data_IF_051039626795
#
_entry.id   IF_051039626795
#
_cell.length_a   1.000
_cell.length_b   1.000
_cell.length_c   1.000
_cell.angle_alpha   90.00
_cell.angle_beta   90.00
_cell.angle_gamma   90.00
#
_symmetry.space_group_name_H-M   'P 1'
#
loop_
_entity.id
_entity.type
_entity.pdbx_description
1 polymer ?
#
# COMPACT_ATOMS: atom_id res chain seq x y z
N UNK A 1 35.36 5.46 -33.31
CA UNK A 1 35.45 6.34 -34.23
C UNK A 1 34.29 6.44 -35.02
N UNK A 2 32.87 6.37 -34.27
CA UNK A 2 31.96 6.42 -35.24
C UNK A 2 30.60 8.05 -34.43
N UNK A 3 30.20 9.10 -35.85
CA UNK A 3 29.70 10.28 -34.66
C UNK A 3 28.52 10.09 -35.59
N UNK A 4 27.59 10.14 -34.08
CA UNK A 4 26.23 10.33 -34.25
C UNK A 4 26.17 11.54 -34.22
N UNK A 5 25.41 12.28 -35.12
CA UNK A 5 24.62 13.99 -35.18
C UNK A 5 22.88 13.49 -34.70
N UNK A 6 22.22 14.48 -34.19
CA UNK A 6 21.37 14.39 -33.62
C UNK A 6 20.56 15.57 -34.55
N UNK A 7 19.05 15.32 -35.02
CA UNK A 7 18.00 16.39 -35.76
C UNK A 7 17.54 16.44 -34.70
N UNK A 8 17.21 17.98 -34.40
CA UNK A 8 16.53 18.88 -33.49
C UNK A 8 15.33 19.35 -34.82
N UNK A 9 13.84 18.70 -34.63
CA UNK A 9 12.86 19.08 -35.65
C UNK A 9 11.44 19.51 -34.88
N UNK A 10 11.53 21.25 -34.09
CA UNK A 10 10.30 21.71 -33.62
C UNK A 10 9.39 22.16 -34.98
N UNK A 11 8.27 22.08 -34.34
CA UNK A 11 7.04 22.97 -35.30
C UNK A 11 6.67 23.48 -34.26
N UNK A 12 6.91 25.38 -34.46
CA UNK A 12 5.95 26.31 -34.25
C UNK A 12 4.75 26.08 -34.69
N UNK A 13 3.52 26.06 -34.20
CA UNK A 13 2.56 26.26 -34.32
C UNK A 13 1.79 27.53 -33.54
N UNK A 14 1.96 28.95 -34.58
CA UNK A 14 1.20 29.94 -34.90
C UNK A 14 -0.42 30.18 -34.22
N UNK A 15 -0.20 31.07 -33.49
CA UNK A 15 -1.49 31.70 -32.92
C UNK A 15 -1.88 32.82 -34.28
N UNK A 16 -3.14 32.70 -35.04
CA UNK A 16 -4.22 33.19 -35.79
C UNK A 16 -5.28 33.74 -34.98
N UNK A 17 -5.24 35.03 -35.12
CA UNK A 17 -6.32 36.11 -34.27
C UNK A 17 -7.36 36.01 -35.48
N UNK A 18 -8.57 36.35 -35.10
CA UNK A 18 -9.95 37.34 -35.87
C UNK A 18 -10.81 36.71 -36.36
N UNK A 19 -12.52 36.36 -35.86
CA UNK A 19 -12.85 37.22 -36.55
C UNK A 19 -14.25 37.34 -36.10
N UNK A 20 -14.90 38.67 -35.18
CA UNK A 20 -15.91 38.58 -34.88
C UNK A 20 -16.74 38.62 -36.17
N UNK A 21 -18.35 37.98 -36.28
CA UNK A 21 -19.21 38.56 -36.55
C UNK A 21 -20.93 38.66 -35.90
N UNK A 22 -21.36 39.96 -36.35
CA UNK A 22 -22.25 40.48 -35.08
C UNK A 22 -23.43 39.73 -36.43
N UNK A 23 -23.92 38.66 -35.54
CA UNK A 23 -25.34 38.56 -35.82
C UNK A 23 -26.65 39.34 -35.10
N UNK A 24 -27.28 39.69 -35.58
CA UNK A 24 -28.28 40.79 -35.07
C UNK A 24 -29.59 39.69 -35.09
N UNK A 25 -29.89 39.28 -34.17
CA UNK A 25 -31.44 38.48 -34.21
C UNK A 25 -32.01 38.91 -33.04
N UNK A 26 -33.53 39.10 -34.15
CA UNK A 26 -34.63 40.06 -33.87
C UNK A 26 -35.23 39.11 -32.57
N UNK A 27 -35.54 40.08 -31.84
CA UNK A 27 -36.13 40.00 -30.73
C UNK A 27 -37.57 39.52 -31.03
N UNK A 28 -37.90 37.73 -31.02
CA UNK A 28 -39.58 37.48 -31.28
C UNK A 28 -39.70 36.82 -29.43
N UNK A 29 -40.76 37.35 -29.53
CA UNK A 29 -41.24 37.25 -27.98
C UNK A 29 -41.87 35.56 -28.14
N UNK A 30 -40.67 34.57 -27.46
CA UNK A 30 -41.19 33.61 -27.35
C UNK A 30 -42.93 33.20 -26.81
N UNK A 31 -43.60 32.34 -27.43
CA UNK A 31 -44.61 32.32 -26.18
C UNK A 31 -44.32 31.13 -25.22
N UNK A 32 -44.00 31.42 -23.84
CA UNK A 32 -43.69 30.80 -22.72
C UNK A 32 -44.48 29.63 -22.60
N UNK A 33 -44.54 28.77 -22.98
CA UNK A 33 -44.88 26.98 -23.26
C UNK A 33 -44.13 26.78 -22.04
N UNK A 34 -44.66 27.09 -20.79
CA UNK A 34 -43.87 26.25 -19.78
C UNK A 34 -44.69 24.76 -20.06
N UNK A 35 -44.25 23.70 -20.40
CA UNK A 35 -44.64 22.73 -20.48
C UNK A 35 -44.26 22.23 -19.03
N UNK A 36 -45.73 21.78 -18.00
CA UNK A 36 -45.70 21.15 -17.31
C UNK A 36 -44.72 19.96 -17.41
N UNK A 37 -43.63 19.91 -16.74
CA UNK A 37 -43.05 18.67 -17.07
C UNK A 37 -43.79 17.98 -15.59
N UNK A 38 -44.83 17.73 -15.45
CA UNK A 38 -45.64 16.28 -14.56
C UNK A 38 -44.14 15.52 -13.88
N UNK A 39 -44.62 15.55 -12.97
CA UNK A 39 -43.93 14.17 -12.42
C UNK A 39 -44.57 12.83 -12.41
N UNK A 40 -44.12 12.36 -13.45
CA UNK A 40 -44.91 10.83 -13.82
C UNK A 40 -44.95 10.39 -12.27
N UNK A 41 -46.49 10.27 -11.43
CA UNK A 41 -47.01 9.51 -10.41
C UNK A 41 -46.59 8.48 -11.11
N UNK A 42 -45.60 7.67 -10.51
CA UNK A 42 -45.88 6.09 -11.06
C UNK A 42 -46.62 5.23 -10.36
N UNK A 43 -47.52 4.89 -10.80
CA UNK A 43 -48.75 4.51 -10.79
C UNK A 43 -48.92 2.78 -9.82
N UNK A 44 -48.64 3.24 -8.24
CA UNK A 44 -48.72 1.66 -7.24
C UNK A 44 -49.56 0.83 -7.84
N UNK A 45 -50.53 0.94 -7.99
CA UNK A 45 -51.68 0.07 -8.60
C UNK A 45 -51.11 -0.92 -10.01
N UNK A 46 -50.06 -0.37 -10.98
CA UNK A 46 -49.50 -0.59 -12.23
C UNK A 46 -48.55 -1.29 -11.79
N UNK A 47 -47.40 -1.47 -11.08
CA UNK A 47 -46.20 -1.77 -10.22
C UNK A 47 -46.78 -3.18 -9.43
N UNK A 48 -47.99 -3.11 -8.72
CA UNK A 48 -48.09 -3.95 -7.85
C UNK A 48 -49.42 -5.19 -9.30
N UNK A 49 -49.46 -4.79 -10.24
CA UNK A 49 -50.21 -5.54 -11.17
C UNK A 49 -48.89 -6.13 -12.17
N UNK A 50 -47.99 -5.69 -12.58
CA UNK A 50 -46.62 -6.24 -13.12
C UNK A 50 -46.36 -7.36 -12.36
N UNK A 51 -46.00 -6.77 -10.84
CA UNK A 51 -45.54 -8.06 -9.91
C UNK A 51 -46.05 -9.32 -9.77
N UNK A 52 -47.57 -9.14 -10.01
CA UNK A 52 -48.67 -10.24 -9.84
C UNK A 52 -47.88 -11.35 -11.41
N UNK A 53 -48.06 -10.24 -12.35
CA UNK A 53 -47.71 -10.36 -13.84
C UNK A 53 -46.87 -11.98 -13.32
N UNK A 54 -45.59 -11.64 -12.77
CA UNK A 54 -44.12 -12.43 -13.32
C UNK A 54 -44.89 -13.89 -12.62
N UNK A 55 -45.66 -14.21 -12.19
CA UNK A 55 -46.53 -15.34 -11.92
C UNK A 55 -47.41 -16.19 -13.17
N UNK A 56 -47.45 -14.89 -13.61
CA UNK A 56 -48.44 -15.59 -14.99
C UNK A 56 -48.66 -16.98 -15.81
N UNK A 57 -49.45 -17.50 -16.60
CA UNK A 57 -49.57 -18.74 -16.92
C UNK A 57 -49.06 -18.27 -18.26
N UNK A 58 -48.97 -17.09 -18.89
CA UNK A 58 -48.68 -16.92 -20.33
C UNK A 58 -46.73 -16.65 -20.18
N UNK A 59 -46.08 -16.96 -21.11
CA UNK A 59 -44.83 -16.61 -20.90
C UNK A 59 -44.45 -14.89 -21.20
N UNK A 60 -45.08 -14.33 -22.50
CA UNK A 60 -45.46 -13.15 -22.61
C UNK A 60 -45.71 -12.35 -21.65
N UNK A 61 -46.88 -12.32 -20.96
CA UNK A 61 -47.16 -11.62 -19.84
C UNK A 61 -45.94 -11.71 -18.95
N UNK A 62 -45.49 -12.93 -18.80
CA UNK A 62 -44.36 -12.84 -17.32
C UNK A 62 -42.91 -11.65 -18.06
N UNK A 63 -42.83 -12.11 -19.52
CA UNK A 63 -41.28 -11.30 -20.12
C UNK A 63 -41.82 -9.56 -19.91
N UNK A 64 -43.05 -9.36 -20.43
CA UNK A 64 -43.24 -7.69 -20.14
C UNK A 64 -43.39 -7.53 -18.77
N UNK A 65 -43.77 -8.56 -18.19
CA UNK A 65 -43.94 -7.66 -16.48
C UNK A 65 -42.64 -7.48 -16.14
N UNK A 66 -41.58 -8.20 -16.08
CA UNK A 66 -40.05 -8.60 -15.95
C UNK A 66 -39.63 -7.23 -16.50
N UNK A 67 -40.08 -6.51 -18.30
CA UNK A 67 -39.61 -5.45 -18.48
C UNK A 67 -39.85 -4.65 -18.41
N UNK A 68 -41.37 -4.13 -17.60
CA UNK A 68 -42.06 -2.93 -16.86
C UNK A 68 -41.29 -2.52 -15.73
N UNK A 69 -40.84 -4.03 -14.66
CA UNK A 69 -40.30 -3.72 -13.79
C UNK A 69 -38.62 -3.47 -13.89
N UNK A 70 -38.26 -3.74 -14.90
CA UNK A 70 -36.49 -3.21 -15.24
C UNK A 70 -36.78 -1.82 -15.64
N UNK A 71 -37.65 -0.99 -16.26
CA UNK A 71 -37.29 0.33 -17.25
C UNK A 71 -37.49 0.91 -15.72
N UNK A 72 -38.34 0.60 -14.46
CA UNK A 72 -38.70 1.45 -13.59
C UNK A 72 -37.01 1.69 -12.60
N UNK A 73 -35.91 0.50 -12.89
CA UNK A 73 -34.89 0.41 -12.33
C UNK A 73 -34.73 0.12 -10.85
N UNK A 74 -33.61 0.84 -10.14
CA UNK A 74 -33.96 0.63 -8.27
C UNK A 74 -34.96 1.29 -7.63
N UNK A 75 -36.41 1.81 -8.64
CA UNK A 75 -37.55 1.98 -7.56
C UNK A 75 -38.50 0.87 -7.84
N UNK A 76 -37.93 -0.16 -8.51
CA UNK A 76 -38.48 -1.11 -8.31
C UNK A 76 -38.21 -2.12 -7.22
N UNK A 77 -37.19 -1.92 -6.39
CA UNK A 77 -36.28 -2.60 -5.89
C UNK A 77 -36.89 -3.35 -4.39
N UNK A 78 -38.16 -2.14 -3.83
CA UNK A 78 -38.61 -2.55 -2.21
C UNK A 78 -39.77 -2.98 -2.88
N UNK A 79 -40.44 -3.03 -4.04
CA UNK A 79 -41.82 -3.63 -4.38
C UNK A 79 -41.34 -5.34 -4.75
N UNK A 80 -40.02 -5.73 -5.02
CA UNK A 80 -39.95 -6.78 -5.35
C UNK A 80 -39.03 -7.56 -4.20
N UNK A 81 -38.78 -6.88 -3.61
CA UNK A 81 -38.31 -7.49 -2.26
C UNK A 81 -38.80 -7.86 -1.28
N UNK A 82 -40.57 -7.10 -1.30
CA UNK A 82 -41.65 -7.64 -0.15
C UNK A 82 -42.16 -8.51 -1.41
N UNK A 83 -42.21 -8.86 -2.54
CA UNK A 83 -42.92 -10.22 -3.59
C UNK A 83 -41.89 -11.28 -3.14
N UNK A 84 -40.81 -11.01 -3.24
CA UNK A 84 -39.67 -12.09 -3.14
C UNK A 84 -40.05 -12.29 -1.58
N UNK A 85 -40.41 -11.85 -0.70
CA UNK A 85 -40.44 -12.39 0.87
C UNK A 85 -41.70 -13.10 0.96
N UNK A 86 -42.52 -11.97 0.38
CA UNK A 86 -44.11 -12.74 1.14
C UNK A 86 -45.07 -13.10 0.19
N UNK A 87 -44.89 -13.34 -0.85
CA UNK A 87 -45.57 -13.71 -2.18
C UNK A 87 -45.79 -15.24 -1.60
N UNK A 88 -46.79 -16.30 -1.53
CA UNK A 88 -47.24 -17.41 -2.04
C UNK A 88 -46.58 -18.35 -3.01
N UNK A 89 -46.57 -17.55 -3.63
CA UNK A 89 -46.71 -18.20 -5.15
C UNK A 89 -44.94 -18.19 -5.36
N UNK A 90 -44.32 -19.30 -6.09
CA UNK A 90 -42.56 -19.63 -6.18
C UNK A 90 -42.33 -19.12 -7.04
N UNK A 91 -42.33 -19.21 -8.32
CA UNK A 91 -42.36 -18.78 -9.46
C UNK A 91 -41.94 -16.79 -9.71
N UNK A 92 -43.39 -16.22 -8.77
CA UNK A 92 -43.09 -15.35 -8.39
C UNK A 92 -42.14 -14.65 -7.56
N UNK A 93 -41.76 -15.12 -6.49
CA UNK A 93 -40.58 -15.25 -5.45
C UNK A 93 -39.02 -15.36 -6.27
N UNK A 94 -39.15 -16.46 -7.09
CA UNK A 94 -37.65 -16.84 -8.37
C UNK A 94 -37.91 -15.28 -8.92
N UNK A 95 -38.54 -15.29 -9.93
CA UNK A 95 -38.15 -14.08 -10.86
C UNK A 95 -38.01 -12.54 -9.92
N UNK A 96 -38.45 -12.53 -8.92
CA UNK A 96 -38.57 -11.23 -8.03
C UNK A 96 -36.94 -10.70 -7.60
N UNK A 97 -36.53 -12.26 -7.39
CA UNK A 97 -35.36 -12.16 -6.33
C UNK A 97 -34.36 -12.13 -7.82
N UNK A 98 -34.55 -12.82 -9.14
CA UNK A 98 -33.58 -12.44 -9.96
C UNK A 98 -33.77 -11.07 -10.76
N UNK A 99 -34.97 -10.16 -10.65
CA UNK A 99 -34.95 -8.53 -11.32
C UNK A 99 -34.21 -8.05 -10.16
N UNK A 100 -34.04 -8.16 -8.90
CA UNK A 100 -33.38 -7.68 -8.26
C UNK A 100 -32.29 -7.34 -7.98
N UNK A 101 -31.60 -9.18 -8.17
CA UNK A 101 -30.25 -9.28 -8.75
C UNK A 101 -29.70 -8.08 -9.78
N UNK A 102 -30.35 -7.96 -10.67
CA UNK A 102 -30.75 -8.16 -12.23
C UNK A 102 -29.84 -5.90 -12.01
N UNK A 103 -31.06 -5.27 -11.43
CA UNK A 103 -31.21 -4.31 -11.24
C UNK A 103 -30.28 -3.67 -10.08
N UNK A 104 -30.01 -4.29 -9.17
CA UNK A 104 -28.42 -3.87 -8.42
C UNK A 104 -27.26 -4.54 -9.08
N UNK A 105 -27.68 -5.18 -9.37
CA UNK A 105 -25.75 -5.59 -10.67
C UNK A 105 -25.76 -4.04 -11.53
N UNK A 106 -26.90 -3.71 -12.39
CA UNK A 106 -26.96 -2.93 -13.26
C UNK A 106 -26.88 -1.59 -12.82
N UNK A 107 -27.22 -0.86 -11.93
CA UNK A 107 -27.30 0.09 -11.00
C UNK A 107 -25.82 0.24 -10.07
N UNK A 108 -24.96 -0.57 -9.80
CA UNK A 108 -23.64 -1.14 -9.41
C UNK A 108 -22.54 -0.58 -10.65
N UNK A 109 -22.83 -1.27 -11.46
CA UNK A 109 -21.85 -0.92 -12.96
C UNK A 109 -21.84 0.68 -13.44
N UNK A 110 -23.41 1.10 -13.36
CA UNK A 110 -23.51 2.61 -13.73
C UNK A 110 -22.53 3.58 -12.48
N UNK A 111 -23.07 3.31 -10.89
CA UNK A 111 -22.24 3.76 -10.24
C UNK A 111 -20.72 3.62 -9.98
N UNK A 112 -20.11 2.48 -10.71
CA UNK A 112 -18.71 2.59 -10.77
C UNK A 112 -18.25 3.08 -11.71
N UNK A 113 -18.76 3.29 -12.94
CA UNK A 113 -18.69 3.78 -14.13
C UNK A 113 -18.43 5.25 -13.82
N UNK A 114 -19.53 5.74 -13.11
CA UNK A 114 -19.66 7.25 -12.76
C UNK A 114 -18.29 7.81 -11.91
N UNK A 115 -17.87 6.53 -10.88
CA UNK A 115 -17.15 7.16 -9.99
C UNK A 115 -15.57 6.47 -10.39
N UNK A 116 -15.04 5.46 -11.37
CA UNK A 116 -13.98 5.77 -12.12
C UNK A 116 -13.63 6.85 -12.97
N UNK A 117 -15.00 7.42 -14.01
CA UNK A 117 -14.84 8.59 -14.57
C UNK A 117 -14.58 9.59 -13.58
N UNK A 118 -14.17 10.06 -12.40
CA UNK A 118 -14.10 10.98 -11.80
C UNK A 118 -15.32 11.76 -11.05
N UNK A 119 -16.72 10.97 -10.69
CA UNK A 119 -18.15 11.95 -10.84
C UNK A 119 -17.94 11.94 -9.06
N UNK A 120 -18.76 12.55 -8.78
CA UNK A 120 -19.10 12.96 -7.27
C UNK A 120 -20.12 11.51 -6.86
N UNK A 121 -19.49 10.12 -6.45
CA UNK A 121 -20.31 9.15 -6.28
C UNK A 121 -19.39 8.27 -5.06
N UNK A 122 -20.28 8.24 -4.13
CA UNK A 122 -19.78 7.95 -2.57
C UNK A 122 -19.63 6.58 -2.10
N UNK A 123 -18.78 5.49 -2.10
CA UNK A 123 -18.92 4.45 -1.69
C UNK A 123 -18.29 4.12 -0.19
N UNK A 124 -18.80 3.69 0.54
CA UNK A 124 -18.58 3.03 1.84
C UNK A 124 -16.75 2.87 1.75
N UNK A 125 -16.28 3.77 3.21
CA UNK A 125 -14.83 3.44 2.91
C UNK A 125 -14.11 4.54 2.11
N UNK A 126 -15.00 4.90 0.77
CA UNK A 126 -13.91 5.99 -0.20
C UNK A 126 -13.12 6.68 0.50
N UNK A 127 -13.71 7.58 1.81
CA UNK A 127 -13.13 8.93 1.97
C UNK A 127 -11.86 8.63 2.29
N UNK A 128 -11.87 7.00 3.06
CA UNK A 128 -11.05 6.74 4.28
C UNK A 128 -9.37 6.54 3.08
N UNK A 129 -10.03 5.66 2.07
CA UNK A 129 -8.57 5.44 1.19
C UNK A 129 -8.57 7.00 0.33
N UNK A 130 -9.20 7.67 -0.06
CA UNK A 130 -8.94 9.04 -0.69
C UNK A 130 -7.80 9.87 0.26
N UNK A 131 -8.17 9.64 1.89
CA UNK A 131 -7.34 10.50 2.93
C UNK A 131 -6.10 9.62 2.65
N UNK A 132 -5.62 8.49 2.80
CA UNK A 132 -4.67 7.43 2.84
C UNK A 132 -3.70 7.65 1.47
N UNK A 133 -4.04 7.42 -0.07
CA UNK A 133 -4.19 7.55 -1.12
C UNK A 133 -4.01 8.55 -2.20
N UNK A 134 -4.74 9.34 -1.91
CA UNK A 134 -5.28 10.24 -2.59
C UNK A 134 -6.41 10.26 -3.44
N UNK A 135 -6.68 11.10 -4.14
CA UNK A 135 -7.69 10.54 -5.93
C UNK A 135 -6.94 10.70 -6.99
N UNK A 136 -6.99 9.24 -7.30
CA UNK A 136 -6.15 9.08 -9.24
C UNK A 136 -7.00 7.62 -9.58
N UNK A 137 -6.76 7.76 -10.63
CA UNK A 137 -7.63 7.14 -11.54
C UNK A 137 -7.54 5.37 -10.81
N UNK A 138 -6.36 5.34 -10.74
CA UNK A 138 -5.24 4.01 -10.53
C UNK A 138 -5.83 3.79 -8.67
N UNK A 139 -5.96 4.70 -8.33
CA UNK A 139 -6.68 4.53 -6.78
C UNK A 139 -7.90 4.35 -6.75
N UNK A 140 -8.51 4.80 -7.70
CA UNK A 140 -10.26 4.53 -7.72
C UNK A 140 -10.25 2.97 -8.33
N UNK A 141 -9.73 2.42 -9.14
CA UNK A 141 -9.53 1.57 -10.22
C UNK A 141 -9.23 0.58 -8.70
N UNK A 142 -8.41 0.81 -7.99
CA UNK A 142 -7.85 -0.03 -7.10
C UNK A 142 -8.96 -0.24 -5.98
N UNK A 143 -9.72 0.49 -5.31
CA UNK A 143 -10.67 0.83 -4.60
C UNK A 143 -11.83 -0.23 -5.17
N UNK A 144 -12.19 -0.22 -6.42
CA UNK A 144 -13.23 -0.67 -6.95
C UNK A 144 -12.76 -2.41 -7.14
N UNK A 145 -11.62 -2.78 -6.96
CA UNK A 145 -10.98 -4.11 -6.97
C UNK A 145 -11.23 -4.73 -5.74
N UNK A 146 -10.96 -4.16 -5.00
CA UNK A 146 -10.73 -4.35 -3.33
C UNK A 146 -12.76 -4.19 -2.72
N UNK A 147 -13.10 -2.86 -3.30
CA UNK A 147 -14.68 -3.44 -3.02
C UNK A 147 -15.54 -4.76 -3.44
N UNK A 148 -15.11 -4.90 -4.73
CA UNK A 148 -15.54 -6.21 -5.31
C UNK A 148 -15.14 -7.76 -4.96
N UNK A 149 -13.49 -7.55 -4.12
CA UNK A 149 -13.04 -8.95 -3.32
C UNK A 149 -13.17 -8.67 -2.35
N UNK A 150 -13.43 -8.02 -1.26
CA UNK A 150 -12.97 -7.58 -0.03
C UNK A 150 -14.21 -6.75 0.55
N UNK A 151 -15.40 -6.80 -0.01
CA UNK A 151 -16.67 -5.52 0.30
C UNK A 151 -16.52 -5.63 1.80
N UNK A 152 -16.46 -6.61 2.78
CA UNK A 152 -16.46 -6.07 3.95
C UNK A 152 -15.26 -5.30 4.35
N UNK A 153 -13.91 -5.27 4.31
CA UNK A 153 -13.00 -4.49 4.37
C UNK A 153 -13.36 -2.82 3.68
N UNK A 154 -13.63 -2.32 2.84
CA UNK A 154 -14.13 -0.95 2.48
C UNK A 154 -15.15 -0.77 3.35
N UNK A 155 -16.22 -1.36 3.83
CA UNK A 155 -17.33 -1.25 4.95
C UNK A 155 -16.90 -0.57 6.26
N UNK A 156 -15.64 -1.78 6.47
CA UNK A 156 -15.31 -1.44 7.74
C UNK A 156 -14.36 -0.40 8.03
N UNK A 157 -13.98 0.57 6.80
CA UNK A 157 -13.16 1.76 6.95
C UNK A 157 -13.75 2.88 7.57
N UNK A 158 -15.20 2.43 7.01
CA UNK A 158 -15.81 3.87 8.00
C UNK A 158 -16.47 3.84 9.42
N UNK A 159 -16.22 2.40 9.97
CA UNK A 159 -16.38 2.12 11.11
C UNK A 159 -15.34 2.45 11.89
N UNK A 160 -15.68 1.44 13.34
CA UNK A 160 -14.68 1.47 14.79
C UNK A 160 -13.29 0.72 14.19
N UNK A 161 -12.32 0.94 14.63
CA UNK A 161 -11.19 -0.47 14.63
C UNK A 161 -11.57 -1.50 15.11
N UNK A 162 -12.66 -2.20 16.05
CA UNK A 162 -12.75 -3.56 16.08
C UNK A 162 -13.84 -3.95 15.04
N UNK A 163 -14.15 -3.27 14.07
CA UNK A 163 -14.70 -3.50 12.89
C UNK A 163 -13.93 -3.90 11.67
N UNK A 164 -12.96 -2.77 11.50
CA UNK A 164 -11.77 -3.24 10.68
C UNK A 164 -11.14 -4.44 11.09
N UNK A 165 -10.56 -4.88 12.30
CA UNK A 165 -10.30 -6.36 12.75
C UNK A 165 -10.93 -7.51 12.50
N UNK A 166 -12.21 -7.32 12.19
CA UNK A 166 -13.02 -8.04 12.47
C UNK A 166 -12.79 -8.92 10.48
N UNK A 167 -13.09 -7.43 9.75
CA UNK A 167 -13.05 -7.38 8.09
C UNK A 167 -11.54 -7.92 7.89
N UNK A 168 -10.67 -7.34 8.87
CA UNK A 168 -9.25 -8.10 8.27
C UNK A 168 -9.00 -9.33 8.88
N UNK A 169 -9.77 -10.02 10.02
CA UNK A 169 -9.39 -11.74 9.94
C UNK A 169 -10.24 -12.28 8.44
N UNK A 170 -11.60 -11.59 8.32
CA UNK A 170 -12.32 -12.30 6.97
C UNK A 170 -11.76 -12.34 6.25
N UNK A 171 -10.62 -11.15 5.72
CA UNK A 171 -9.89 -10.75 4.37
C UNK A 171 -8.67 -11.92 4.64
N UNK A 172 -7.75 -12.03 5.84
CA UNK A 172 -7.03 -13.00 5.61
C UNK A 172 -7.32 -14.30 5.46
N UNK A 173 -8.53 -15.12 5.95
CA UNK A 173 -9.26 -16.09 5.96
C UNK A 173 -9.42 -16.52 3.98
N UNK A 174 -9.97 -15.55 3.49
CA UNK A 174 -9.66 -15.24 2.18
C UNK A 174 -8.59 -15.77 1.36
N UNK A 175 -8.07 -14.39 1.54
CA UNK A 175 -6.20 -14.89 1.07
C UNK A 175 -5.56 -16.26 0.99
N UNK A 176 -5.97 -16.71 2.57
CA UNK A 176 -5.32 -18.04 2.51
C UNK A 176 -6.18 -18.92 1.99
N UNK A 177 -7.23 -18.74 1.70
CA UNK A 177 -7.60 -20.47 1.05
C UNK A 177 -7.19 -20.05 -0.35
N UNK A 178 -7.50 -18.89 -1.55
CA UNK A 178 -7.31 -18.53 -2.51
C UNK A 178 -5.40 -19.38 -2.37
N UNK A 179 -4.84 -19.07 -1.86
CA UNK A 179 -3.27 -19.19 -1.99
C UNK A 179 -3.08 -20.75 -1.65
N UNK A 180 -3.46 -21.18 -0.18
CA UNK A 180 -3.36 -22.52 -0.40
C UNK A 180 -4.32 -23.75 -0.49
N UNK A 181 -5.57 -23.49 -1.05
CA UNK A 181 -6.84 -24.29 -1.28
C UNK A 181 -6.76 -24.16 -2.27
N UNK A 182 -6.79 -23.09 -3.05
CA UNK A 182 -7.48 -22.95 -4.32
C UNK A 182 -5.89 -22.54 -5.18
N UNK A 183 -4.88 -22.44 -4.82
CA UNK A 183 -3.45 -22.58 -5.09
C UNK A 183 -3.37 -21.24 -6.58
N UNK A 184 -3.87 -20.23 -6.13
CA UNK A 184 -4.35 -19.31 -7.16
C UNK A 184 -3.42 -18.14 -6.22
N UNK A 185 -2.38 -16.87 -7.28
CA UNK A 185 -1.72 -16.02 -6.70
C UNK A 185 -2.57 -15.09 -5.69
N UNK A 186 -1.85 -14.81 -4.72
CA UNK A 186 -2.67 -12.97 -4.10
C UNK A 186 -2.83 -12.10 -5.20
N UNK A 187 -4.04 -11.17 -5.03
CA UNK A 187 -3.98 -10.24 -6.13
C UNK A 187 -3.58 -8.71 -5.37
N UNK A 188 -3.33 -7.77 -6.53
CA UNK A 188 -3.37 -6.60 -5.50
C UNK A 188 -4.89 -5.61 -4.66
N UNK A 189 -5.65 -6.38 -4.70
CA UNK A 189 -7.03 -6.23 -4.02
C UNK A 189 -6.88 -6.76 -2.56
N UNK A 190 -6.05 -8.19 -2.97
CA UNK A 190 -5.60 -9.00 -1.85
C UNK A 190 -4.83 -8.06 -0.66
N UNK A 191 -3.78 -7.57 -1.73
CA UNK A 191 -2.57 -7.09 -0.54
C UNK A 191 -3.07 -5.93 0.14
N UNK A 192 -3.90 -4.85 -0.74
CA UNK A 192 -4.39 -3.47 -0.20
C UNK A 192 -5.27 -3.76 0.88
N UNK A 193 -6.68 -4.79 0.32
CA UNK A 193 -7.39 -5.28 2.02
C UNK A 193 -6.88 -5.40 2.86
N UNK A 194 -5.51 -6.16 3.23
CA UNK A 194 -5.21 -6.43 4.72
C UNK A 194 -3.99 -5.24 5.01
N UNK A 195 -3.34 -4.20 4.29
CA UNK A 195 -2.48 -3.42 4.41
C UNK A 195 -3.49 -2.71 5.18
N UNK A 196 -4.81 -1.80 4.67
CA UNK A 196 -5.86 -1.03 4.78
C UNK A 196 -6.25 -0.87 6.31
N UNK A 197 -6.17 -2.18 6.84
CA UNK A 197 -6.74 -2.25 8.44
C UNK A 197 -6.00 -2.51 9.20
N UNK A 198 -4.68 -2.83 8.61
CA UNK A 198 -3.16 -3.22 9.57
C UNK A 198 -2.31 -1.83 9.74
N UNK A 199 -2.94 -0.69 9.17
CA UNK A 199 -2.07 0.69 9.34
C UNK A 199 -3.27 1.28 10.22
N UNK A 200 -4.31 0.89 11.05
CA UNK A 200 -4.86 1.49 12.12
C UNK A 200 -3.93 0.55 13.62
N UNK A 201 -3.32 1.89 14.36
CA UNK A 201 -2.61 1.11 16.04
C UNK A 201 -3.59 0.67 16.24
N UNK A 202 -5.06 0.48 16.55
CA UNK A 202 -5.45 0.18 17.41
C UNK A 202 -6.48 -1.18 16.82
N UNK A 203 -6.05 -1.65 15.97
CA UNK A 203 -6.09 -2.88 15.15
C UNK A 203 -5.18 -4.32 15.33
N UNK A 204 -5.53 -5.02 15.94
CA UNK A 204 -3.80 -6.15 16.42
C UNK A 204 -3.87 -6.90 15.25
N UNK A 205 -2.22 -6.95 15.03
CA UNK A 205 -1.78 -7.46 13.97
C UNK A 205 -1.25 -8.91 14.44
N UNK A 206 -1.90 -10.28 13.95
CA UNK A 206 -1.36 -11.56 15.06
C UNK A 206 0.16 -11.39 14.36
N UNK A 207 1.47 -12.48 14.77
CA UNK A 207 2.32 -12.75 13.77
C UNK A 207 2.42 -13.31 12.48
N UNK A 208 1.22 -14.44 12.93
CA UNK A 208 0.79 -15.13 11.65
C UNK A 208 0.47 -14.11 10.64
N UNK A 209 -0.25 -13.67 10.81
CA UNK A 209 -0.63 -12.62 9.35
C UNK A 209 0.02 -11.59 9.23
N UNK A 210 1.19 -11.11 10.10
CA UNK A 210 2.54 -10.40 9.40
C UNK A 210 3.24 -10.87 7.94
N UNK A 211 3.54 -12.82 8.86
CA UNK A 211 3.99 -13.54 8.01
C UNK A 211 3.70 -13.69 6.87
N UNK A 212 2.27 -13.79 6.73
CA UNK A 212 1.17 -13.88 5.13
C UNK A 212 1.58 -12.57 4.60
N UNK A 213 0.95 -11.40 5.22
CA UNK A 213 1.26 -10.45 4.82
C UNK A 213 2.68 -10.07 3.83
N UNK A 214 3.43 -10.23 4.43
CA UNK A 214 4.79 -10.15 4.32
C UNK A 214 5.64 -10.88 2.70
N UNK A 215 4.96 -12.05 3.16
CA UNK A 215 4.96 -13.19 1.93
C UNK A 215 3.85 -12.96 0.62
N UNK A 216 2.86 -12.26 1.17
CA UNK A 216 2.37 -11.88 -0.31
C UNK A 216 2.98 -10.51 -0.80
N UNK A 217 3.98 -9.87 -0.41
CA UNK A 217 4.33 -8.63 -0.56
C UNK A 217 5.51 -9.06 -1.28
N UNK A 218 6.71 -9.89 -0.93
CA UNK A 218 7.49 -10.39 -1.46
C UNK A 218 6.99 -10.93 -3.32
N UNK A 219 6.32 -11.38 -3.26
CA UNK A 219 5.80 -12.03 -4.61
C UNK A 219 5.56 -11.19 -5.89
N UNK A 220 5.26 -11.49 -6.87
CA UNK A 220 5.34 -11.20 -8.17
C UNK A 220 4.54 -9.73 -8.04
N UNK A 221 3.23 -9.95 -7.21
CA UNK A 221 2.55 -8.68 -7.38
C UNK A 221 2.51 -7.73 -6.47
N UNK A 222 3.16 -7.90 -5.56
CA UNK A 222 3.68 -6.70 -4.42
C UNK A 222 4.88 -6.13 -4.92
N UNK A 223 5.88 -6.83 -6.03
CA UNK A 223 6.83 -5.86 -6.96
C UNK A 223 6.17 -5.02 -7.76
N UNK A 224 5.03 -5.39 -8.18
CA UNK A 224 4.16 -4.93 -9.67
C UNK A 224 3.40 -3.19 -8.66
N UNK A 225 3.09 -3.47 -7.46
CA UNK A 225 2.59 -2.44 -6.40
C UNK A 225 3.63 -1.28 -6.38
N UNK A 226 4.78 -2.00 -6.10
CA UNK A 226 6.15 -0.86 -5.36
C UNK A 226 6.80 -0.60 -7.18
N UNK A 227 6.44 -0.69 -7.78
CA UNK A 227 6.46 -0.07 -9.52
C UNK A 227 5.78 0.27 -9.95
N UNK A 228 4.75 0.31 -9.69
CA UNK A 228 3.38 0.85 -10.29
C UNK A 228 3.58 2.41 -10.23
N UNK A 229 3.36 2.84 -11.53
CA UNK A 229 3.74 5.06 -11.38
C UNK A 229 2.65 5.76 -11.25
N UNK A 230 1.26 5.06 -10.64
CA UNK A 230 0.05 5.78 -10.07
C UNK A 230 -0.28 5.05 -8.66
N UNK A 231 0.45 3.91 -8.41
CA UNK A 231 0.12 3.24 -6.77
C UNK A 231 1.49 3.14 -5.98
N UNK A 232 2.86 3.03 -6.51
CA UNK A 232 4.02 3.34 -5.21
C UNK A 232 4.19 3.85 -4.48
N UNK A 233 4.12 5.15 -4.47
CA UNK A 233 3.99 6.16 -3.34
C UNK A 233 2.93 5.97 -2.46
N UNK A 234 1.68 6.08 -2.76
CA UNK A 234 0.61 5.33 -1.67
C UNK A 234 0.62 4.42 -1.20
N UNK A 235 1.10 3.30 -1.51
CA UNK A 235 1.42 1.70 -1.92
C UNK A 235 2.78 1.95 -0.53
N UNK A 236 3.64 2.23 -0.78
CA UNK A 236 5.01 2.67 -0.24
C UNK A 236 4.85 3.29 1.37
N UNK A 237 4.39 4.24 1.15
CA UNK A 237 3.62 4.97 2.45
C UNK A 237 2.53 3.96 3.47
N UNK A 238 1.90 3.28 2.87
CA UNK A 238 0.58 1.94 3.63
C UNK A 238 1.72 1.03 4.28
N UNK A 239 2.52 0.38 3.25
CA UNK A 239 3.40 -0.56 3.80
C UNK A 239 4.62 0.15 5.26
N UNK A 240 5.06 1.21 5.30
CA UNK A 240 6.13 2.30 5.67
C UNK A 240 4.89 2.03 7.08
N UNK A 241 3.81 2.51 7.13
CA UNK A 241 3.40 2.65 8.19
C UNK A 241 3.38 1.09 8.99
N UNK A 242 3.05 0.03 8.35
CA UNK A 242 2.68 -1.61 8.47
C UNK A 242 4.16 -1.97 9.57
N UNK A 243 5.07 -2.30 8.63
CA UNK A 243 6.72 -2.13 8.69
C UNK A 243 6.93 -1.73 10.37
N UNK A 244 6.32 -0.72 10.55
CA UNK A 244 6.97 0.08 12.12
C UNK A 244 6.05 -0.36 13.17
N UNK A 245 4.39 -1.16 12.88
CA UNK A 245 4.34 -2.06 14.22
C UNK A 245 4.54 -3.76 14.18
N UNK A 246 5.67 -3.79 13.21
CA UNK A 246 6.31 -5.37 13.56
C UNK A 246 6.65 -5.82 15.00
N UNK A 247 5.98 -7.21 14.95
CA UNK A 247 6.39 -7.98 15.79
C UNK A 247 7.90 -8.12 16.16
N UNK A 248 8.79 -8.40 17.34
CA UNK A 248 10.24 -8.78 17.74
C UNK A 248 10.51 -9.88 17.01
N UNK A 249 9.50 -11.23 16.75
CA UNK A 249 9.67 -12.06 16.13
C UNK A 249 9.83 -12.25 14.49
N UNK A 250 9.20 -10.69 13.73
CA UNK A 250 9.07 -11.15 12.29
C UNK A 250 10.61 -9.82 12.28
N UNK A 251 11.60 -9.08 12.84
CA UNK A 251 11.73 -7.89 12.60
C UNK A 251 12.58 -7.95 12.27
N UNK A 252 13.52 -8.85 12.19
CA UNK A 252 14.87 -8.72 11.14
C UNK A 252 13.97 -8.94 9.68
N UNK A 253 13.29 -10.05 9.32
CA UNK A 253 12.70 -10.39 8.22
C UNK A 253 11.77 -9.06 7.40
N UNK A 254 11.52 -8.25 8.71
CA UNK A 254 10.73 -6.79 8.36
C UNK A 254 11.43 -5.65 7.72
N UNK A 255 12.91 -5.56 8.40
CA UNK A 255 13.49 -4.57 8.23
C UNK A 255 14.61 -5.19 7.13
N UNK A 256 14.55 -5.85 6.37
CA UNK A 256 15.40 -6.64 5.25
C UNK A 256 14.28 -6.19 4.30
N UNK A 257 12.95 -6.60 4.31
CA UNK A 257 12.37 -6.33 3.37
C UNK A 257 12.26 -4.95 2.90
N UNK A 258 12.00 -3.81 4.36
CA UNK A 258 11.71 -2.94 3.81
C UNK A 258 12.88 -1.71 3.53
N UNK A 259 14.38 -2.20 3.33
CA UNK A 259 15.06 -2.18 3.28
C UNK A 259 15.55 -2.66 1.61
N UNK A 260 15.14 -3.74 1.27
CA UNK A 260 15.00 -4.37 -0.33
C UNK A 260 13.70 -3.19 -1.34
N UNK A 261 12.98 -2.70 -0.32
CA UNK A 261 12.03 -1.75 -0.97
C UNK A 261 12.52 -0.63 -0.99
N UNK A 262 13.75 0.02 -0.49
CA UNK A 262 13.95 1.29 -0.03
C UNK A 262 13.26 2.04 0.60
N UNK A 263 12.53 1.89 1.72
CA UNK A 263 11.17 2.61 2.31
C UNK A 263 12.13 3.26 3.89
N UNK A 264 12.38 4.35 3.65
CA UNK A 264 12.97 5.08 4.83
C UNK A 264 12.51 5.21 5.84
N UNK A 265 11.05 4.84 5.72
CA UNK A 265 10.20 4.59 7.13
C UNK A 265 10.62 3.06 7.90
N UNK A 266 11.60 2.49 7.46
CA UNK A 266 12.27 1.12 8.26
C UNK A 266 12.99 2.05 9.63
N UNK A 267 13.29 3.60 9.28
CA UNK A 267 14.22 4.05 10.26
C UNK A 267 13.99 3.91 11.96
N UNK A 268 12.79 4.34 12.05
CA UNK A 268 12.41 4.06 13.60
C UNK A 268 12.47 2.48 14.24
N UNK A 269 11.73 1.71 13.70
CA UNK A 269 11.84 0.41 13.72
C UNK A 269 13.18 -0.15 13.91
N UNK A 270 14.10 0.05 12.99
CA UNK A 270 15.55 -0.21 13.19
C UNK A 270 16.02 0.23 14.54
N UNK A 271 16.00 1.72 14.84
CA UNK A 271 16.22 2.04 16.55
C UNK A 271 15.86 1.47 17.71
N UNK A 272 14.33 1.27 17.45
CA UNK A 272 14.00 0.45 18.43
C UNK A 272 14.29 -0.78 18.47
N UNK A 273 14.53 -1.52 17.25
CA UNK A 273 15.04 -2.94 17.49
C UNK A 273 16.55 -2.90 18.42
N UNK A 274 17.10 -2.26 18.15
CA UNK A 274 18.58 -1.55 19.07
C UNK A 274 18.42 -2.06 20.51
N UNK A 275 17.28 -1.14 20.69
CA UNK A 275 16.80 -0.92 22.18
C UNK A 275 16.67 -2.47 22.80
N UNK A 276 15.51 -3.35 21.71
CA UNK A 276 13.95 -4.46 22.17
C UNK A 276 14.99 -5.85 22.13
N UNK A 277 16.02 -5.38 20.79
CA UNK A 277 16.40 -6.97 20.33
C UNK A 277 17.74 -7.55 21.54
N UNK A 278 17.73 -8.62 21.90
CA UNK A 278 19.31 -9.23 22.08
C UNK A 278 19.64 -10.51 20.85
N UNK A 279 18.93 -10.79 19.45
CA UNK A 279 19.41 -11.45 18.82
C UNK A 279 20.47 -10.74 18.27
N UNK A 280 21.45 -11.35 17.68
CA UNK A 280 22.40 -11.04 17.12
C UNK A 280 22.28 -10.29 15.61
N UNK A 281 21.83 -11.15 15.08
CA UNK A 281 21.25 -11.07 13.44
C UNK A 281 20.28 -10.03 12.66
N UNK A 282 19.54 -9.72 13.91
CA UNK A 282 18.13 -8.88 14.02
C UNK A 282 19.38 -7.69 14.19
N UNK A 283 19.72 -7.70 15.29
CA UNK A 283 20.79 -6.40 15.82
C UNK A 283 21.27 -5.92 14.37
N UNK A 284 21.98 -6.75 13.83
CA UNK A 284 23.19 -6.37 12.80
C UNK A 284 22.40 -6.02 11.52
N UNK A 285 21.41 -6.01 11.35
CA UNK A 285 19.96 -6.08 9.99
C UNK A 285 19.72 -5.02 10.64
N UNK A 286 19.51 -4.62 11.81
CA UNK A 286 19.15 -3.33 11.83
C UNK A 286 20.13 -2.09 12.08
N UNK A 287 21.25 -2.65 12.72
CA UNK A 287 22.32 -1.38 11.91
C UNK A 287 23.00 -1.26 10.50
N UNK A 288 22.65 -2.41 9.82
CA UNK A 288 22.55 -2.24 8.44
C UNK A 288 21.59 -1.03 7.69
N UNK A 289 20.44 -0.72 8.53
CA UNK A 289 19.35 -0.24 7.94
C UNK A 289 19.34 1.09 8.65
N UNK A 290 20.51 1.30 10.07
CA UNK A 290 20.81 2.56 9.95
C UNK A 290 21.61 3.05 9.18
N UNK A 291 23.03 2.72 9.21
CA UNK A 291 24.00 2.99 7.73
C UNK A 291 23.61 3.53 6.81
N UNK A 292 22.41 2.98 6.41
CA UNK A 292 21.49 3.53 5.06
C UNK A 292 20.38 4.59 4.94
N UNK A 293 19.68 4.81 6.06
CA UNK A 293 18.81 5.28 6.55
C UNK A 293 18.95 6.31 7.72
N UNK A 294 19.88 6.40 8.38
CA UNK A 294 19.85 6.68 10.01
C UNK A 294 20.87 8.17 9.14
N UNK A 295 21.31 8.88 10.28
CA UNK A 295 22.45 10.24 10.46
C UNK A 295 22.63 10.53 11.65
N UNK A 296 23.49 11.71 12.03
CA UNK A 296 24.59 11.98 13.34
C UNK A 296 23.76 11.41 14.54
N UNK A 297 22.33 11.76 14.20
CA UNK A 297 21.72 11.00 15.65
C UNK A 297 21.51 9.62 16.19
N UNK A 298 21.54 8.91 15.25
CA UNK A 298 21.63 7.74 15.89
C UNK A 298 23.30 7.38 16.36
N UNK A 299 24.11 7.99 16.06
CA UNK A 299 25.56 7.79 16.77
C UNK A 299 25.93 7.14 18.22
N UNK A 300 25.71 7.51 19.13
CA UNK A 300 25.21 7.03 20.33
C UNK A 300 24.10 6.29 20.62
N UNK A 301 23.41 5.59 19.60
CA UNK A 301 22.22 4.56 20.17
C UNK A 301 23.01 3.32 19.29
N UNK A 302 24.11 3.37 18.44
CA UNK A 302 25.02 2.62 17.89
C UNK A 302 26.16 2.16 18.82
N UNK A 303 26.67 3.58 19.17
CA UNK A 303 27.71 3.16 19.79
C UNK A 303 27.77 2.23 21.06
N UNK A 304 26.61 1.51 21.67
CA UNK A 304 26.19 0.95 22.75
C UNK A 304 27.03 -0.56 22.35
N UNK A 305 27.25 -0.91 21.31
CA UNK A 305 27.27 -1.46 20.29
C UNK A 305 28.66 -2.21 20.03
N UNK A 306 29.33 -0.95 20.28
CA UNK A 306 31.05 -1.37 19.73
C UNK A 306 31.64 -2.65 20.38
N UNK A 307 31.86 -2.93 21.76
CA UNK A 307 32.18 -3.50 22.67
C UNK A 307 31.51 -4.94 22.21
N UNK A 308 30.53 -5.52 21.32
CA UNK A 308 29.69 -6.09 20.96
C UNK A 308 30.06 -7.28 20.58
N UNK A 309 30.91 -8.74 21.16
CA UNK A 309 31.99 -9.59 20.35
C UNK A 309 31.00 -10.90 19.63
N UNK A 310 29.54 -10.62 19.91
CA UNK A 310 28.69 -12.00 19.58
C UNK A 310 29.07 -11.87 17.70
N UNK A 311 28.96 -13.30 17.42
CA UNK A 311 29.71 -13.58 16.17
C UNK A 311 28.38 -13.57 15.18
N UNK A 312 28.34 -12.87 14.21
CA UNK A 312 27.34 -12.69 13.12
C UNK A 312 27.51 -13.80 11.71
N UNK A 313 28.58 -13.53 11.15
CA UNK A 313 29.20 -14.44 10.26
C UNK A 313 30.47 -14.29 10.09
N UNK A 314 31.00 -15.96 9.30
CA UNK A 314 32.07 -16.36 9.35
C UNK A 314 32.71 -16.66 7.94
N UNK A 315 33.62 -16.60 7.12
CA UNK A 315 34.28 -16.56 6.08
C UNK A 315 35.49 -17.22 5.93
N UNK A 316 36.15 -18.23 4.85
CA UNK A 316 37.12 -18.27 4.90
C UNK A 316 37.77 -17.95 3.92
N UNK A 317 38.81 -16.85 3.89
CA UNK A 317 39.23 -16.17 2.82
C UNK A 317 40.24 -17.02 1.90
N UNK A 318 41.52 -17.30 2.65
CA UNK A 318 42.29 -18.15 1.76
C UNK A 318 42.82 -19.53 3.20
N UNK A 319 42.89 -20.59 2.45
CA UNK A 319 44.19 -21.61 3.20
C UNK A 319 44.20 -21.59 4.83
N UNK A 320 43.01 -21.60 5.23
CA UNK A 320 42.63 -21.85 6.26
C UNK A 320 42.67 -20.35 7.29
N UNK A 321 42.86 -19.23 6.43
CA UNK A 321 41.99 -18.63 7.17
C UNK A 321 40.47 -18.30 7.70
N UNK A 322 40.30 -17.21 8.49
CA UNK A 322 39.12 -17.51 8.87
C UNK A 322 38.36 -15.61 9.33
N UNK A 323 37.94 -14.72 8.14
CA UNK A 323 37.37 -13.81 8.44
C UNK A 323 36.23 -13.89 9.49
N UNK A 324 36.12 -13.52 10.37
CA UNK A 324 34.57 -12.99 11.46
C UNK A 324 33.85 -11.64 11.57
N UNK A 325 33.31 -12.17 11.36
CA UNK A 325 32.26 -10.50 11.83
C UNK A 325 31.47 -10.91 12.57
N UNK A 326 32.15 -9.59 13.87
CA UNK A 326 31.05 -9.27 15.01
C UNK A 326 30.33 -8.30 15.27
N UNK A 327 29.34 -8.05 15.95
CA UNK A 327 27.96 -7.39 16.17
C UNK A 327 29.15 -5.63 15.93
N UNK A 328 30.16 -5.58 16.97
CA UNK A 328 30.77 -4.97 17.04
C UNK A 328 31.84 -4.00 16.04
N UNK A 329 31.59 -5.06 15.07
CA UNK A 329 32.08 -4.50 13.33
C UNK A 329 31.08 -4.14 12.52
N UNK A 330 29.79 -4.09 13.09
CA UNK A 330 28.94 -3.71 12.18
C UNK A 330 28.55 -2.22 12.72
N UNK A 331 28.39 -2.19 14.01
CA UNK A 331 28.89 -0.77 14.91
C UNK A 331 29.45 0.32 14.41
N UNK A 332 31.17 -0.46 14.09
CA UNK A 332 32.18 0.57 13.76
C UNK A 332 31.77 0.68 11.89
N UNK A 333 31.42 0.20 11.57
CA UNK A 333 30.73 0.86 10.38
C UNK A 333 30.08 1.42 10.03
N UNK A 334 28.52 1.36 10.80
CA UNK A 334 27.46 2.25 10.53
C UNK A 334 28.02 3.49 11.45
N UNK A 335 28.37 3.55 12.45
CA UNK A 335 29.01 4.92 12.86
C UNK A 335 29.86 5.64 11.84
N UNK A 336 30.85 4.75 11.07
CA UNK A 336 32.07 5.66 9.93
C UNK A 336 30.94 6.07 9.02
N UNK A 337 29.74 5.21 8.50
CA UNK A 337 29.15 6.02 7.78
C UNK A 337 27.90 7.43 8.09
N UNK A 338 27.61 7.32 9.46
CA UNK A 338 27.12 8.18 9.82
C UNK A 338 27.85 9.63 9.92
N UNK A 339 29.51 9.70 10.14
CA UNK A 339 29.98 10.90 10.68
C UNK A 339 31.27 10.60 9.93
N UNK A 340 31.56 10.04 9.05
CA UNK A 340 32.75 10.45 8.07
C UNK A 340 32.22 10.37 6.62
N UNK A 341 32.67 11.51 5.94
CA UNK A 341 31.79 11.91 5.16
C UNK A 341 33.18 11.32 3.39
N UNK A 342 34.32 10.63 4.10
CA UNK A 342 35.27 10.36 3.09
C UNK A 342 35.10 8.81 2.72
N UNK A 343 36.24 8.10 2.08
CA UNK A 343 36.43 6.83 1.58
C UNK A 343 36.43 5.91 2.58
N UNK A 344 35.65 5.16 3.53
CA UNK A 344 35.78 4.85 4.79
C UNK A 344 36.93 3.49 5.01
N UNK A 345 37.99 3.26 3.57
CA UNK A 345 39.03 3.03 3.43
C UNK A 345 40.13 3.47 3.79
N UNK A 346 40.26 4.67 3.88
CA UNK A 346 40.84 5.29 4.76
C UNK A 346 40.94 5.06 6.60
N UNK A 347 39.84 4.63 6.88
CA UNK A 347 40.19 4.21 8.25
C UNK A 347 40.27 2.83 8.57
N UNK A 348 40.38 2.11 7.57
CA UNK A 348 40.87 0.74 7.54
C UNK A 348 39.94 -0.37 7.45
N UNK A 349 38.72 0.33 7.02
CA UNK A 349 37.56 -1.19 6.75
C UNK A 349 38.39 -1.48 5.13
N UNK A 350 37.72 -2.53 4.74
CA UNK A 350 37.95 -3.54 3.72
C UNK A 350 37.52 -2.97 2.67
N UNK A 351 35.95 -2.66 2.31
CA UNK A 351 35.81 -1.91 1.00
C UNK A 351 35.16 -0.67 1.82
N UNK A 352 34.75 0.64 0.60
CA UNK A 352 34.48 1.54 0.43
C UNK A 352 32.77 1.74 -0.04
N UNK A 353 32.78 0.37 -0.69
CA UNK A 353 31.40 0.29 -1.44
C UNK A 353 30.22 0.17 -0.83
N UNK A 354 29.55 1.66 -0.54
CA UNK A 354 27.83 1.24 -0.01
C UNK A 354 27.29 0.48 -0.73
N UNK A 355 27.01 -0.95 0.24
CA UNK A 355 25.36 -1.43 -0.97
C UNK A 355 24.45 -1.00 -0.82
N UNK A 356 23.74 -0.99 -2.18
CA UNK A 356 23.29 0.34 -2.10
C UNK A 356 21.69 0.53 -1.68
N UNK A 357 21.52 -1.06 -1.10
CA UNK A 357 19.92 -1.61 -0.20
C UNK A 357 20.32 -2.14 1.11
N UNK A 358 21.76 -2.19 1.65
CA UNK A 358 21.87 -2.31 2.54
C UNK A 358 22.80 -2.00 3.82
N UNK A 359 23.50 -0.84 3.10
CA UNK A 359 24.73 -0.11 3.23
C UNK A 359 25.66 -0.48 3.47
N UNK A 360 25.92 -2.56 3.84
CA UNK A 360 27.14 -3.13 3.54
C UNK A 360 26.87 -4.46 3.97
N UNK A 361 27.46 -5.33 3.51
CA UNK A 361 27.27 -6.67 3.18
C UNK A 361 28.22 -7.42 4.70
N UNK A 362 27.26 -7.99 5.34
CA UNK A 362 28.03 -8.63 6.62
C UNK A 362 29.34 -9.33 6.95
N UNK A 363 29.17 -10.63 5.56
CA UNK A 363 30.53 -10.87 5.00
C UNK A 363 31.34 -10.46 5.10
N UNK A 364 31.34 -9.27 4.56
CA UNK A 364 32.66 -8.41 3.99
C UNK A 364 33.46 -7.58 4.67
N UNK A 365 32.54 -7.56 5.60
CA UNK A 365 33.20 -6.14 6.74
C UNK A 365 34.19 -7.06 8.02
N UNK A 366 33.79 -7.83 7.42
CA UNK A 366 35.03 -9.02 8.88
C UNK A 366 36.28 -9.09 8.72
N UNK A 367 36.60 -9.60 10.15
CA UNK A 367 38.81 -9.53 10.08
C UNK A 367 38.89 -10.79 10.17
N UNK A 368 40.19 -10.97 9.60
CA UNK A 368 40.97 -12.31 9.53
C UNK A 368 41.19 -12.56 10.74
N UNK A 369 41.13 -13.88 11.57
CA UNK A 369 41.60 -13.96 13.18
C UNK A 369 43.04 -13.91 13.33
N UNK A 370 43.59 -14.26 12.26
CA UNK A 370 45.02 -14.18 12.30
C UNK A 370 46.08 -12.48 12.19
N UNK A 371 44.79 -11.59 12.52
CA UNK A 371 45.03 -10.22 12.42
C UNK A 371 44.71 -9.31 13.27
N UNK A 372 44.36 -9.88 14.60
CA UNK A 372 43.60 -9.35 15.37
C UNK A 372 43.81 -7.74 15.66
N UNK A 373 45.09 -6.97 15.27
CA UNK A 373 45.19 -5.63 15.65
C UNK A 373 44.57 -5.02 14.59
N UNK A 374 44.28 -5.36 13.40
CA UNK A 374 43.53 -4.53 12.59
C UNK A 374 41.94 -3.73 13.08
N UNK A 375 41.36 -4.73 14.06
CA UNK A 375 39.88 -4.33 14.32
C UNK A 375 40.94 -3.64 15.12
N UNK A 376 41.39 -3.77 16.09
CA UNK A 376 42.03 -2.39 17.36
C UNK A 376 42.04 -1.37 16.41
N UNK A 377 42.62 -1.13 15.56
CA UNK A 377 43.79 0.33 14.87
C UNK A 377 42.19 0.91 15.00
N UNK A 378 41.16 0.06 13.88
CA UNK A 378 39.66 0.68 13.12
C UNK A 378 39.32 0.93 14.82
N UNK A 379 39.19 0.66 15.75
CA UNK A 379 38.11 0.87 16.58
C UNK A 379 38.58 2.42 17.47
N UNK A 380 39.66 2.35 17.67
CA UNK A 380 40.04 3.28 18.33
C UNK A 380 40.03 5.09 17.19
N UNK A 381 40.15 4.62 15.80
CA UNK A 381 39.62 6.00 15.07
C UNK A 381 38.06 6.18 15.28
N UNK A 382 37.18 5.01 15.50
CA UNK A 382 35.65 5.46 15.53
C UNK A 382 35.56 6.35 16.59
N UNK A 383 36.54 5.62 18.36
CA UNK A 383 36.11 6.17 19.10
C UNK A 383 36.98 7.89 19.40
N UNK A 384 37.66 8.26 18.36
CA UNK A 384 38.18 9.01 18.08
C UNK A 384 36.52 9.98 17.84
N UNK A 385 35.94 9.79 16.76
CA UNK A 385 35.33 10.12 16.00
C UNK A 385 33.56 10.31 16.71
N UNK A 386 33.65 9.38 17.64
CA UNK A 386 33.15 9.39 18.72
C UNK A 386 32.67 10.48 19.42
N UNK A 387 34.23 10.33 20.12
CA UNK A 387 34.52 11.68 20.86
C UNK A 387 34.47 13.21 20.35
N UNK A 388 34.66 13.13 19.01
CA UNK A 388 34.55 14.49 18.36
C UNK A 388 32.79 14.51 17.89
N UNK A 389 32.15 13.96 17.54
CA UNK A 389 30.76 14.20 17.53
C UNK A 389 29.80 14.66 19.18
N UNK A 390 30.32 14.02 19.86
CA UNK A 390 30.14 14.21 21.82
C UNK A 390 30.67 15.35 21.90
N UNK A 391 31.53 16.20 21.74
CA UNK A 391 31.84 17.11 21.88
C UNK A 391 31.30 18.45 21.22
N UNK A 392 31.03 18.10 19.53
CA UNK A 392 30.48 19.04 18.84
C UNK A 392 29.06 19.58 19.31
N UNK A 393 27.98 18.05 19.73
CA UNK A 393 26.99 18.16 20.70
C UNK A 393 27.01 19.15 21.49
N UNK A 394 28.03 18.91 22.71
CA UNK A 394 27.93 19.57 23.43
C UNK A 394 28.02 21.17 23.30
N UNK A 395 28.79 21.46 22.47
CA UNK A 395 28.82 23.19 22.17
C UNK A 395 27.80 23.60 21.23
N UNK A 396 27.09 22.65 20.49
CA UNK A 396 25.74 23.26 20.57
C UNK A 396 24.82 24.05 21.03
N UNK A 397 24.63 22.75 22.33
CA UNK A 397 23.81 23.19 23.43
C UNK A 397 24.75 24.53 24.42
N UNK A 398 25.38 25.09 24.68
CA UNK A 398 25.74 25.60 24.91
C UNK A 398 25.85 27.15 24.20
N UNK A 399 25.23 26.71 23.20
CA UNK A 399 24.84 28.95 21.90
C UNK A 399 23.32 28.45 21.93
N UNK A 400 22.81 27.82 22.57
CA UNK A 400 21.12 27.48 22.31
C UNK A 400 20.28 28.22 23.19
#
# INVERSE_FOLDING_TARGET
MVTFKPNLFLPTVHVCAAVSLFAVFACFPLPALAEDIGEQKIDTAQIALWVKQLGANKFAERESAAAHLADLGLDAIPVLQEASEQTADAEVRLRAGKLIRQLTEGDMRAHIEAFLAGKDVSFDGWNRVAMLMGDSIGVRELFVEIMLAHPEVTKSLAGASRDRYVAMEVAVGRVSSRMYEQFQPATRADIVALLLPAIDAAVPVSESNESLLLSILRQSEGSRLHRDMQLSGPIDELVGIWVNRSSLANREEMIFFAMNWQLPSVLPIAEKTLVESTAANTIATALQAISQYGDRDDTELVAHFLDDTRLIASQSIVAGDISETMIGDAAMITIARLLYNGPITEMGFPSDEKHPLQGFILEEIGYSKANPDDRKAIRKRIDELVDAERKRRAGELDQS
#
